data_IF_951623941960
#
_entry.id   IF_951623941960
#
_cell.length_a   1.000
_cell.length_b   1.000
_cell.length_c   1.000
_cell.angle_alpha   90.00
_cell.angle_beta   90.00
_cell.angle_gamma   90.00
#
_symmetry.space_group_name_H-M   'P 1'
#
loop_
_entity.id
_entity.type
_entity.pdbx_description
1 polymer ?
#
# COMPACT_ATOMS: atom_id res chain seq x y z
N UNK A 1 19.83 2.10 8.52
CA UNK A 1 20.86 1.75 8.95
C UNK A 1 21.67 1.57 7.92
N UNK A 2 21.48 0.56 7.07
CA UNK A 2 21.80 -0.37 5.89
C UNK A 2 22.67 1.02 4.88
N UNK A 3 21.97 1.75 4.24
CA UNK A 3 22.44 3.25 3.41
C UNK A 3 23.22 3.88 4.64
N UNK A 4 23.41 4.46 5.37
CA UNK A 4 24.84 4.77 6.36
C UNK A 4 26.08 3.91 6.17
N UNK A 5 25.85 2.65 6.18
CA UNK A 5 26.84 1.30 5.62
C UNK A 5 27.55 1.87 4.47
N UNK A 6 26.42 2.02 3.37
CA UNK A 6 26.98 2.25 1.90
C UNK A 6 27.86 3.60 2.09
N UNK A 7 26.97 4.60 2.39
CA UNK A 7 27.75 5.90 2.46
C UNK A 7 29.12 5.55 3.36
N UNK A 8 29.20 5.46 4.08
CA UNK A 8 30.55 5.46 4.92
C UNK A 8 31.67 4.48 3.82
N UNK A 9 31.30 3.00 3.27
CA UNK A 9 32.06 2.67 2.18
C UNK A 9 32.26 3.33 1.26
N UNK A 10 31.08 4.18 0.48
CA UNK A 10 31.14 4.54 -0.54
C UNK A 10 32.95 5.68 -0.04
N UNK A 11 32.36 6.40 1.13
CA UNK A 11 33.18 7.47 1.51
C UNK A 11 35.08 6.49 1.49
N UNK A 12 34.73 5.62 2.17
CA UNK A 12 36.61 4.34 2.14
C UNK A 12 37.14 4.34 1.13
N UNK A 13 35.79 4.00 -0.02
CA UNK A 13 36.66 3.64 -1.26
C UNK A 13 36.80 4.85 -2.20
N UNK A 14 36.07 6.33 -2.19
CA UNK A 14 36.96 7.63 -2.49
C UNK A 14 38.12 7.63 -1.76
N UNK A 15 38.46 7.80 -0.43
CA UNK A 15 39.83 7.94 0.00
C UNK A 15 40.59 7.09 -0.57
N UNK A 16 40.38 5.71 -0.22
CA UNK A 16 41.59 4.41 -0.65
C UNK A 16 42.09 5.14 -2.28
N UNK A 17 41.23 4.85 -3.14
CA UNK A 17 41.43 5.53 -4.39
C UNK A 17 42.53 7.17 -4.48
N UNK A 18 41.55 7.63 -4.10
CA UNK A 18 42.26 9.24 -3.88
C UNK A 18 43.83 8.94 -3.22
N UNK A 19 44.16 8.32 -2.50
CA UNK A 19 45.57 8.02 -1.90
C UNK A 19 46.08 7.29 -2.73
N UNK A 20 45.52 5.87 -3.61
CA UNK A 20 46.37 5.34 -4.61
C UNK A 20 46.27 6.57 -5.49
N UNK A 21 45.79 7.11 -6.26
CA UNK A 21 45.77 8.14 -6.98
C UNK A 21 47.04 9.19 -7.07
N UNK A 22 47.17 9.87 -5.48
CA UNK A 22 47.81 10.54 -5.54
C UNK A 22 49.53 9.92 -5.29
N UNK A 23 49.48 8.76 -4.98
CA UNK A 23 51.10 7.61 -4.84
C UNK A 23 51.18 7.83 -6.40
N UNK A 24 50.31 7.22 -7.69
CA UNK A 24 50.10 7.18 -8.60
C UNK A 24 50.84 8.52 -9.65
N UNK A 25 50.58 9.69 -9.12
CA UNK A 25 50.67 10.69 -9.55
C UNK A 25 52.47 11.33 -9.28
N UNK A 26 52.73 10.88 -8.25
CA UNK A 26 54.47 11.20 -7.68
C UNK A 26 55.21 10.17 -8.93
N UNK A 27 55.01 9.30 -9.81
CA UNK A 27 55.97 8.15 -10.59
C UNK A 27 55.08 8.79 -12.21
N UNK A 28 56.14 9.14 -12.92
CA UNK A 28 56.10 9.55 -14.00
C UNK A 28 55.40 9.17 -14.92
N UNK A 29 54.12 10.12 -15.06
CA UNK A 29 53.35 9.63 -16.08
C UNK A 29 52.47 11.22 -16.47
N UNK A 30 52.12 10.88 -18.03
CA UNK A 30 52.23 11.82 -18.99
C UNK A 30 51.31 12.97 -18.19
N UNK A 31 51.60 14.15 -18.56
CA UNK A 31 50.49 15.37 -18.48
C UNK A 31 49.20 15.14 -18.69
N UNK A 32 48.64 14.55 -20.02
CA UNK A 32 47.22 14.31 -20.26
C UNK A 32 46.73 13.15 -18.91
N UNK A 33 47.96 12.54 -18.62
CA UNK A 33 46.57 11.63 -17.96
C UNK A 33 46.39 11.76 -16.32
N UNK A 34 47.20 12.87 -16.32
CA UNK A 34 46.69 13.48 -15.02
C UNK A 34 46.03 14.44 -14.37
N UNK A 35 45.89 15.46 -15.96
CA UNK A 35 44.69 15.69 -16.02
C UNK A 35 43.61 15.38 -16.39
N UNK A 36 43.12 13.87 -16.31
CA UNK A 36 42.26 13.44 -16.64
C UNK A 36 41.61 12.80 -15.32
N UNK A 37 43.00 12.26 -14.84
CA UNK A 37 42.71 11.96 -13.41
C UNK A 37 41.85 12.80 -12.39
N UNK A 38 42.45 14.34 -12.34
CA UNK A 38 42.09 15.39 -11.76
C UNK A 38 40.48 15.75 -11.59
N UNK A 39 40.33 15.69 -13.15
CA UNK A 39 38.89 15.61 -13.39
C UNK A 39 37.98 14.83 -12.93
N UNK A 40 38.73 13.85 -12.98
CA UNK A 40 37.67 12.17 -12.85
C UNK A 40 37.00 12.75 -10.71
N UNK A 41 38.85 12.93 -10.32
CA UNK A 41 38.40 13.53 -8.64
C UNK A 41 37.40 14.44 -8.69
N UNK A 42 37.48 15.48 -9.17
CA UNK A 42 36.43 16.29 -9.58
C UNK A 42 35.28 16.29 -9.07
N UNK A 43 34.84 15.16 -10.04
CA UNK A 43 33.82 14.60 -10.53
C UNK A 43 33.12 13.58 -9.35
N UNK A 44 33.98 12.87 -8.87
CA UNK A 44 33.58 12.40 -7.66
C UNK A 44 33.46 13.27 -6.19
N UNK A 45 33.80 14.29 -6.24
CA UNK A 45 33.87 14.78 -5.03
C UNK A 45 32.81 15.60 -4.91
N UNK A 46 32.42 16.30 -6.23
CA UNK A 46 31.05 16.65 -6.77
C UNK A 46 29.73 15.70 -6.71
N UNK A 47 29.76 14.45 -6.78
CA UNK A 47 29.00 13.42 -6.72
C UNK A 47 28.65 13.05 -4.92
N UNK A 48 29.73 13.18 -4.44
CA UNK A 48 29.70 12.65 -3.28
C UNK A 48 29.09 13.93 -2.51
N UNK A 49 28.82 15.07 -2.83
CA UNK A 49 29.03 16.39 -1.93
C UNK A 49 27.20 16.41 -2.28
N UNK A 50 26.53 15.89 -3.71
CA UNK A 50 25.28 16.39 -3.60
C UNK A 50 24.64 14.79 -2.94
N UNK A 51 25.35 13.38 -3.18
CA UNK A 51 24.61 12.66 -2.44
C UNK A 51 24.90 12.66 -0.91
N UNK A 52 25.41 13.24 -0.09
CA UNK A 52 25.37 13.86 1.36
C UNK A 52 24.63 15.04 1.44
N UNK A 53 24.03 15.43 0.69
CA UNK A 53 22.97 16.82 0.90
C UNK A 53 21.76 15.94 0.30
N UNK A 54 21.62 15.18 0.18
CA UNK A 54 20.57 14.44 -0.36
C UNK A 54 20.17 13.53 0.59
N UNK A 55 21.11 12.64 1.37
CA UNK A 55 20.55 11.92 2.21
C UNK A 55 20.43 12.59 3.73
N UNK A 56 21.04 14.12 3.74
CA UNK A 56 20.45 14.65 5.26
C UNK A 56 19.44 15.23 4.53
N UNK A 57 18.92 16.01 3.86
CA UNK A 57 17.49 15.73 3.25
C UNK A 57 16.51 14.50 3.47
N UNK A 58 16.73 13.50 3.42
CA UNK A 58 15.91 12.01 4.00
C UNK A 58 15.71 12.05 4.92
N UNK A 59 17.12 11.99 5.70
CA UNK A 59 17.44 11.90 7.49
C UNK A 59 16.26 12.87 7.77
N UNK A 60 16.17 13.93 6.94
CA UNK A 60 15.18 15.24 7.90
C UNK A 60 13.93 14.32 7.37
N UNK A 61 13.65 14.47 6.62
CA UNK A 61 12.32 13.94 5.98
C UNK A 61 11.57 12.23 6.82
N UNK A 62 12.67 11.61 7.12
CA UNK A 62 12.17 10.63 7.63
C UNK A 62 11.87 11.05 9.27
N UNK A 63 12.63 11.93 9.93
CA UNK A 63 12.73 12.26 10.84
C UNK A 63 11.16 13.01 11.20
N UNK A 64 10.64 13.60 10.46
CA UNK A 64 9.60 14.66 9.97
C UNK A 64 8.75 13.56 10.32
N UNK A 65 8.58 12.67 9.21
CA UNK A 65 7.58 11.60 9.31
C UNK A 65 7.73 10.87 10.34
N UNK A 66 8.45 10.13 11.03
CA UNK A 66 8.30 9.44 11.90
C UNK A 66 7.82 10.66 13.66
N UNK A 67 7.91 11.27 13.50
CA UNK A 67 7.08 12.58 14.29
C UNK A 67 6.06 12.74 13.97
N UNK A 68 5.42 12.93 13.12
CA UNK A 68 3.83 12.93 12.66
C UNK A 68 2.89 11.52 13.02
N UNK A 69 3.99 10.08 12.49
CA UNK A 69 3.54 8.86 12.94
C UNK A 69 3.08 8.61 14.55
N UNK A 70 4.13 9.41 15.41
CA UNK A 70 3.85 9.10 16.54
C UNK A 70 3.31 9.92 17.00
N UNK A 71 2.68 11.31 16.43
CA UNK A 71 1.65 12.12 16.96
C UNK A 71 0.54 11.41 17.09
N UNK A 72 0.34 10.75 15.57
CA UNK A 72 -1.10 10.20 15.07
C UNK A 72 -1.75 9.04 15.82
N UNK A 73 0.24 8.33 16.26
CA UNK A 73 -0.68 6.75 17.41
C UNK A 73 -0.61 7.85 18.37
N UNK A 74 -0.37 8.75 19.12
CA UNK A 74 -0.76 9.34 20.57
C UNK A 74 -2.30 9.84 20.49
N UNK A 75 -2.77 10.39 19.46
CA UNK A 75 -3.81 11.28 19.11
C UNK A 75 -5.21 9.52 19.32
N UNK A 76 -4.41 8.83 18.42
CA UNK A 76 -5.11 7.93 18.54
C UNK A 76 -5.21 6.29 19.97
N UNK A 77 -4.30 6.86 20.42
CA UNK A 77 -4.41 6.25 21.83
C UNK A 77 -4.78 6.88 23.05
N UNK A 78 -5.18 7.84 22.62
CA UNK A 78 -6.28 9.00 23.24
C UNK A 78 -7.45 8.66 22.93
N UNK A 79 -8.22 8.47 21.99
CA UNK A 79 -9.49 8.19 21.94
C UNK A 79 -9.97 7.16 22.61
N UNK A 80 -10.38 6.79 23.41
CA UNK A 80 -10.65 5.53 23.79
C UNK A 80 -11.43 4.21 23.17
N UNK A 81 -11.40 3.29 22.69
CA UNK A 81 -11.53 2.55 21.32
C UNK A 81 -12.98 2.00 21.33
N UNK A 82 -13.65 2.60 22.21
CA UNK A 82 -14.80 1.86 22.06
C UNK A 82 -16.46 2.77 21.83
N UNK A 83 -15.95 3.94 21.43
CA UNK A 83 -17.24 4.38 21.04
C UNK A 83 -17.08 4.95 18.96
N UNK A 84 -15.72 4.78 18.64
CA UNK A 84 -15.21 5.31 17.18
C UNK A 84 -15.76 4.08 16.50
N UNK A 85 -16.27 4.34 15.35
CA UNK A 85 -16.40 3.75 14.26
C UNK A 85 -15.23 3.12 13.33
N UNK A 86 -15.00 2.46 12.51
CA UNK A 86 -13.84 1.95 12.22
C UNK A 86 -13.14 2.84 11.14
N UNK A 87 -12.35 3.11 10.62
CA UNK A 87 -11.38 4.35 10.06
C UNK A 87 -12.28 3.78 8.54
N UNK A 88 -13.11 4.83 7.73
CA UNK A 88 -13.42 4.32 6.56
C UNK A 88 -14.59 3.64 6.89
N UNK A 89 -15.31 3.60 7.39
CA UNK A 89 -16.58 3.11 7.48
C UNK A 89 -17.63 3.84 7.89
N UNK A 90 -18.81 4.27 7.01
CA UNK A 90 -19.89 5.01 7.88
C UNK A 90 -20.33 4.29 9.35
N UNK A 91 -20.71 4.88 9.86
CA UNK A 91 -21.47 4.35 11.15
C UNK A 91 -22.89 3.32 11.26
N UNK A 92 -23.48 3.84 9.89
CA UNK A 92 -24.59 3.07 8.99
C UNK A 92 -24.20 1.53 7.96
N UNK A 93 -22.85 1.22 7.91
CA UNK A 93 -22.33 0.56 7.85
C UNK A 93 -23.22 -0.74 8.07
N UNK A 94 -23.69 -1.63 7.37
CA UNK A 94 -24.26 -3.24 7.66
C UNK A 94 -24.04 -4.00 6.91
N UNK A 95 -23.05 -3.92 6.09
CA UNK A 95 -22.25 -4.81 4.99
C UNK A 95 -20.88 -4.79 4.74
N UNK A 96 -20.18 -5.64 4.44
CA UNK A 96 -18.53 -4.98 4.63
C UNK A 96 -18.25 -6.03 3.65
N UNK A 97 -17.55 -5.95 2.26
CA UNK A 97 -16.55 -6.49 1.78
C UNK A 97 -15.53 -6.27 2.05
N UNK A 98 -14.55 -7.17 1.44
CA UNK A 98 -13.09 -6.80 1.36
C UNK A 98 -12.64 -7.16 0.00
N UNK A 99 -11.66 -6.49 -1.09
CA UNK A 99 -11.32 -6.76 -2.33
C UNK A 99 -9.68 -6.89 -2.27
N UNK A 100 -9.08 -8.35 -2.03
CA UNK A 100 -7.56 -8.26 -1.43
C UNK A 100 -6.82 -8.42 -2.57
N UNK A 101 -5.67 -7.58 -2.82
CA UNK A 101 -4.38 -8.34 -3.66
C UNK A 101 -3.80 -9.55 -3.53
N UNK A 102 -3.86 -10.38 -4.30
CA UNK A 102 -3.37 -11.38 -3.98
C UNK A 102 -2.16 -11.79 -5.06
N UNK A 103 -1.79 -10.69 -5.59
CA UNK A 103 -0.76 -11.03 -6.37
C UNK A 103 0.53 -11.30 -6.05
N UNK A 104 1.77 -11.05 -6.76
CA UNK A 104 3.02 -11.70 -6.34
C UNK A 104 3.63 -10.88 -5.17
N UNK A 105 3.72 -9.53 -5.47
CA UNK A 105 4.26 -8.93 -4.78
C UNK A 105 3.34 -8.86 -3.26
N UNK A 106 2.26 -9.33 -3.07
CA UNK A 106 1.60 -9.78 -1.69
C UNK A 106 1.82 -11.30 -1.30
N UNK A 107 2.68 -11.19 -1.85
CA UNK A 107 2.76 -13.21 -1.15
C UNK A 107 4.14 -12.90 -0.89
N UNK A 108 4.20 -14.04 -0.08
CA UNK A 108 5.69 -14.38 0.24
C UNK A 108 6.54 -15.60 -0.58
N UNK A 109 7.66 -14.97 -1.50
CA UNK A 109 8.17 -15.34 -2.44
C UNK A 109 8.80 -17.38 -1.72
N UNK A 110 8.66 -17.62 -0.59
CA UNK A 110 9.06 -18.90 0.24
C UNK A 110 8.07 -20.03 -0.24
N UNK A 111 6.63 -18.92 0.65
CA UNK A 111 5.82 -20.15 0.83
C UNK A 111 4.51 -20.29 -0.09
N UNK A 112 4.81 -19.02 -1.08
CA UNK A 112 4.12 -19.22 -1.91
C UNK A 112 2.38 -18.22 -1.52
N UNK A 113 2.06 -18.18 0.04
CA UNK A 113 1.11 -17.78 0.57
C UNK A 113 1.14 -16.27 0.64
N UNK A 114 -0.15 -15.96 0.96
CA UNK A 114 -0.19 -14.48 1.36
C UNK A 114 0.49 -13.75 2.40
N UNK A 115 0.95 -12.37 2.07
CA UNK A 115 1.89 -12.02 3.10
C UNK A 115 1.54 -12.00 4.63
N UNK A 116 1.72 -12.51 5.69
CA UNK A 116 1.30 -12.48 6.88
C UNK A 116 0.64 -10.78 7.80
N UNK A 117 1.51 -9.49 7.20
CA UNK A 117 1.30 -8.75 7.76
C UNK A 117 0.00 -7.83 7.19
N UNK A 118 -0.34 -8.72 5.97
CA UNK A 118 -1.67 -8.15 5.07
C UNK A 118 -2.71 -8.79 5.57
N UNK A 119 -2.67 -10.02 6.28
CA UNK A 119 -3.49 -10.94 6.77
C UNK A 119 -3.82 -10.35 8.21
N UNK A 120 -3.16 -9.65 8.67
CA UNK A 120 -3.42 -9.30 9.91
C UNK A 120 -3.16 -7.54 9.80
N UNK A 121 -3.29 -7.08 9.06
CA UNK A 121 -4.15 -5.95 8.55
C UNK A 121 -6.01 -6.44 8.43
N UNK A 122 -6.21 -7.14 7.47
CA UNK A 122 -7.67 -7.69 7.77
C UNK A 122 -8.10 -8.26 8.86
N UNK A 123 -7.15 -8.75 9.79
CA UNK A 123 -7.41 -8.94 11.25
C UNK A 123 -8.32 -7.66 12.06
N UNK A 124 -6.95 -6.90 12.22
CA UNK A 124 -7.27 -5.91 12.98
C UNK A 124 -8.35 -5.18 12.19
N UNK A 125 -9.04 -5.20 11.01
CA UNK A 125 -10.26 -4.76 10.86
C UNK A 125 -11.17 -4.65 10.99
N UNK A 126 -11.35 -6.45 10.95
CA UNK A 126 -12.53 -7.42 11.73
C UNK A 126 -12.76 -6.90 12.75
N UNK A 127 -11.64 -7.11 13.74
CA UNK A 127 -11.51 -6.59 14.98
C UNK A 127 -12.41 -5.14 15.74
N UNK A 128 -11.38 -4.49 14.53
CA UNK A 128 -12.92 -3.01 15.06
C UNK A 128 -13.85 -2.86 14.65
N UNK A 129 -14.17 -3.31 13.35
CA UNK A 129 -15.59 -3.68 12.67
C UNK A 129 -16.56 -4.07 14.28
N UNK A 130 -17.58 -2.96 14.12
CA UNK A 130 -18.82 -3.50 15.29
C UNK A 130 -18.93 -5.04 14.34
N UNK A 131 -20.09 -5.47 14.94
CA UNK A 131 -20.91 -6.43 14.82
C UNK A 131 -21.85 -5.91 13.36
N UNK A 132 -21.56 -6.32 12.19
CA UNK A 132 -22.32 -6.32 10.91
C UNK A 132 -23.39 -7.11 10.52
N UNK A 133 -24.01 -7.21 10.24
CA UNK A 133 -24.96 -8.05 9.44
C UNK A 133 -24.25 -9.22 8.45
N UNK A 134 -23.19 -8.85 7.58
CA UNK A 134 -22.77 -9.80 6.97
C UNK A 134 -21.17 -9.16 6.00
N UNK A 135 -19.98 -9.85 5.57
CA UNK A 135 -19.35 -10.11 5.96
C UNK A 135 -18.63 -10.81 4.29
N UNK A 136 -18.15 -10.54 2.90
CA UNK A 136 -17.39 -10.95 2.16
C UNK A 136 -16.00 -10.77 1.42
N UNK A 137 -15.55 -11.58 1.08
CA UNK A 137 -14.19 -11.33 0.98
C UNK A 137 -14.23 -12.02 -1.06
N UNK A 138 -13.15 -11.10 -1.20
CA UNK A 138 -12.94 -10.89 -3.18
C UNK A 138 -11.21 -10.97 -3.11
N UNK A 139 -10.64 -11.61 -4.13
CA UNK A 139 -9.52 -11.16 -4.82
C UNK A 139 -9.92 -9.97 -5.78
N UNK A 140 -8.61 -9.54 -5.94
CA UNK A 140 -8.84 -7.96 -6.92
C UNK A 140 -9.12 -8.75 -8.65
N UNK A 141 -9.03 -9.61 -9.33
CA UNK A 141 -9.73 -10.45 -10.03
C UNK A 141 -11.11 -10.60 -9.85
N UNK A 142 -11.98 -10.41 -9.06
CA UNK A 142 -13.32 -10.67 -8.80
C UNK A 142 -13.86 -12.05 -8.43
N UNK A 143 -12.63 -13.07 -8.22
CA UNK A 143 -13.06 -14.42 -7.35
C UNK A 143 -13.46 -14.20 -5.98
N UNK A 144 -14.56 -15.26 -5.51
CA UNK A 144 -14.56 -15.02 -3.98
C UNK A 144 -13.84 -15.96 -3.65
N UNK A 145 -13.38 -15.54 -2.00
CA UNK A 145 -12.13 -16.14 -1.53
C UNK A 145 -12.59 -17.40 -0.70
N UNK A 146 -13.67 -17.61 -0.36
CA UNK A 146 -14.43 -18.23 1.08
C UNK A 146 -15.41 -18.85 0.15
N UNK A 147 -16.09 -18.61 -0.65
CA UNK A 147 -16.93 -19.91 -0.83
C UNK A 147 -17.92 -19.55 -2.85
N UNK A 148 -18.06 -20.97 -3.13
CA UNK A 148 -18.81 -20.76 -4.45
C UNK A 148 -19.69 -20.32 -4.70
N UNK A 149 -20.50 -19.46 -3.92
CA UNK A 149 -21.92 -18.64 -3.97
C UNK A 149 -20.97 -16.95 -4.15
N UNK A 150 -21.03 -17.04 -5.55
CA UNK A 150 -21.27 -15.89 -5.98
C UNK A 150 -22.53 -15.11 -5.89
N UNK A 151 -21.84 -13.58 -4.93
CA UNK A 151 -23.60 -13.10 -5.49
C UNK A 151 -23.97 -12.93 -3.68
N UNK A 152 -23.24 -13.93 -2.86
CA UNK A 152 -24.04 -14.30 -1.73
C UNK A 152 -23.23 -13.46 -0.50
N UNK A 153 -23.79 -12.93 0.13
CA UNK A 153 -23.38 -12.33 1.61
C UNK A 153 -23.20 -13.56 2.49
N UNK A 154 -22.01 -13.70 3.27
CA UNK A 154 -21.59 -14.58 4.72
C UNK A 154 -22.45 -13.60 5.87
N UNK A 155 -22.97 -14.45 6.84
CA UNK A 155 -23.63 -14.21 7.85
C UNK A 155 -22.11 -13.48 8.70
N UNK A 156 -22.09 -12.16 9.44
CA UNK A 156 -20.96 -12.01 10.22
C UNK A 156 -20.78 -12.81 11.35
N UNK A 157 -19.81 -13.98 11.80
CA UNK A 157 -19.81 -14.71 13.33
C UNK A 157 -18.31 -14.29 12.93
N UNK A 158 -17.94 -14.23 14.66
CA UNK A 158 -16.82 -14.84 15.24
C UNK A 158 -15.63 -16.05 14.57
N UNK A 159 -16.33 -17.38 14.36
CA UNK A 159 -16.11 -18.21 13.69
C UNK A 159 -15.79 -18.15 12.18
N UNK A 160 -16.62 -17.34 11.37
CA UNK A 160 -16.76 -17.17 10.08
C UNK A 160 -15.20 -16.24 10.27
N UNK A 161 -15.36 -15.18 10.71
CA UNK A 161 -13.90 -13.99 10.39
C UNK A 161 -12.72 -15.13 10.56
N UNK A 162 -13.01 -16.06 11.60
CA UNK A 162 -11.38 -16.57 11.65
C UNK A 162 -11.18 -17.73 10.89
N UNK A 163 -12.23 -18.21 10.72
CA UNK A 163 -12.48 -18.90 9.27
C UNK A 163 -11.47 -18.39 7.89
N UNK A 164 -12.42 -16.99 7.55
CA UNK A 164 -11.63 -16.22 6.83
C UNK A 164 -10.54 -15.89 6.78
N UNK A 165 -9.72 -15.54 7.65
CA UNK A 165 -8.36 -14.97 8.12
C UNK A 165 -7.72 -16.71 7.62
N UNK A 166 -7.87 -17.30 7.81
CA UNK A 166 -7.21 -18.80 7.67
C UNK A 166 -7.21 -19.58 5.82
N UNK A 167 -8.63 -18.74 5.35
CA UNK A 167 -8.59 -19.27 4.03
C UNK A 167 -7.35 -17.86 3.46
N UNK A 168 -7.80 -17.09 3.50
CA UNK A 168 -7.01 -15.78 3.24
C UNK A 168 -5.68 -16.17 3.09
N UNK A 169 -5.01 -16.35 4.22
CA UNK A 169 -3.87 -16.99 4.02
C UNK A 169 -3.40 -17.67 3.53
N UNK A 170 -3.92 -18.81 3.22
CA UNK A 170 -3.66 -20.16 2.49
C UNK A 170 -4.18 -20.11 1.10
N UNK A 171 -4.70 -18.42 0.91
CA UNK A 171 -5.74 -18.33 -0.82
C UNK A 171 -4.70 -18.90 -2.37
N UNK A 172 -4.75 -19.79 -2.81
CA UNK A 172 -3.56 -20.39 -3.77
C UNK A 172 -3.78 -19.43 -4.89
N UNK A 173 -4.98 -18.65 -5.47
CA UNK A 173 -5.33 -17.88 -6.32
C UNK A 173 -4.31 -16.60 -6.41
N UNK A 174 -3.53 -16.44 -7.51
CA UNK A 174 -2.27 -15.04 -7.77
C UNK A 174 -3.26 -14.52 -8.42
N UNK A 175 -4.34 -13.07 -7.94
CA UNK A 175 -4.54 -11.85 -8.60
C UNK A 175 -3.62 -11.56 -9.67
N UNK A 176 -3.92 -10.69 -10.20
CA UNK A 176 -3.53 -9.49 -11.20
C UNK A 176 -3.87 -8.27 -10.36
N UNK A 177 -2.74 -7.21 -9.98
CA UNK A 177 -2.30 -6.37 -9.09
C UNK A 177 -3.85 -4.85 -10.07
N UNK A 178 -4.67 -5.37 -10.02
CA UNK A 178 -5.81 -4.35 -10.41
C UNK A 178 -7.41 -4.78 -9.62
N UNK A 179 -6.87 -4.15 -8.77
CA UNK A 179 -8.70 -4.00 -8.07
C UNK A 179 -9.82 -3.53 -8.97
N UNK A 180 -9.70 -2.82 -10.15
CA UNK A 180 -11.18 -2.67 -10.87
C UNK A 180 -11.76 -3.79 -11.26
N UNK A 181 -11.67 -5.33 -11.21
CA UNK A 181 -12.54 -6.48 -11.33
C UNK A 181 -13.07 -6.83 -9.87
N UNK A 182 -12.37 -6.72 -9.04
CA UNK A 182 -12.67 -6.71 -7.51
C UNK A 182 -13.83 -5.86 -7.62
N UNK A 183 -13.40 -4.43 -7.62
CA UNK A 183 -14.31 -3.34 -6.85
C UNK A 183 -15.97 -3.68 -7.39
N UNK A 184 -15.74 -3.78 -9.13
CA UNK A 184 -16.70 -4.34 -10.29
C UNK A 184 -17.41 -5.24 -9.55
N UNK A 185 -16.79 -6.71 -9.39
CA UNK A 185 -17.36 -7.51 -9.05
C UNK A 185 -18.23 -7.43 -7.71
N UNK A 186 -17.90 -6.56 -6.63
CA UNK A 186 -18.12 -6.49 -5.08
C UNK A 186 -19.40 -5.56 -5.57
N UNK A 187 -19.63 -4.37 -6.05
CA UNK A 187 -21.02 -3.59 -6.42
C UNK A 187 -21.89 -4.43 -6.95
N UNK A 188 -21.36 -5.26 -8.29
CA UNK A 188 -22.76 -5.42 -8.99
C UNK A 188 -23.28 -6.56 -8.43
N UNK A 189 -22.13 -7.29 -7.70
CA UNK A 189 -22.85 -8.71 -7.44
C UNK A 189 -23.64 -8.86 -5.85
N UNK A 190 -23.00 -7.98 -5.14
CA UNK A 190 -23.24 -7.92 -3.50
C UNK A 190 -24.18 -6.51 -3.35
N UNK A 191 -24.32 -5.42 -4.10
CA UNK A 191 -25.06 -4.31 -3.92
C UNK A 191 -26.96 -4.75 -4.05
N UNK A 192 -26.98 -5.32 -5.02
CA UNK A 192 -28.74 -5.73 -5.63
C UNK A 192 -29.28 -6.19 -4.55
N UNK A 193 -28.88 -7.11 -3.57
CA UNK A 193 -29.22 -7.87 -2.44
C UNK A 193 -29.27 -7.04 -0.91
N UNK A 194 -28.85 -5.36 -1.49
CA UNK A 194 -29.07 -4.91 0.14
C UNK A 194 -30.45 -4.01 0.31
N UNK A 195 -31.16 -4.06 1.10
CA UNK A 195 -32.95 -3.53 1.02
C UNK A 195 -32.05 -1.65 1.14
N UNK A 196 -33.26 -0.82 1.28
CA UNK A 196 -33.23 0.22 1.57
C UNK A 196 -32.48 1.20 2.73
N UNK A 197 -32.21 0.36 4.08
CA UNK A 197 -31.68 1.10 4.92
C UNK A 197 -30.29 0.39 4.88
N UNK A 198 -29.73 -0.49 4.11
CA UNK A 198 -28.50 -1.05 4.35
C UNK A 198 -27.27 -0.14 3.53
N UNK A 199 -26.39 -0.14 4.21
CA UNK A 199 -25.19 0.19 3.90
C UNK A 199 -23.39 -0.75 3.23
N UNK A 200 -22.96 -0.36 2.49
CA UNK A 200 -21.92 -1.48 2.29
C UNK A 200 -20.87 -0.72 2.38
N UNK A 201 -19.81 -1.35 2.92
CA UNK A 201 -18.23 -0.47 3.21
C UNK A 201 -17.51 -1.44 1.75
N UNK A 202 -16.73 -1.07 1.43
CA UNK A 202 -15.44 -1.69 0.77
C UNK A 202 -14.47 -1.55 1.17
N UNK A 203 -13.58 -2.70 1.60
CA UNK A 203 -12.10 -2.28 1.90
C UNK A 203 -11.22 -2.37 0.72
N UNK A 204 -10.26 -1.69 -0.01
CA UNK A 204 -9.64 -2.73 -1.23
C UNK A 204 -7.85 -2.62 -0.56
N UNK A 205 -8.04 -3.90 -0.43
CA UNK A 205 -6.06 -4.04 0.38
C UNK A 205 -5.23 -4.40 -0.62
N UNK A 206 -4.53 -3.58 -0.91
CA UNK A 206 -3.14 -3.73 -1.80
C UNK A 206 -1.96 -2.87 -1.94
N UNK A 207 -1.00 -3.06 -3.02
CA UNK A 207 0.39 -2.27 -2.98
C UNK A 207 0.03 -1.52 -4.62
N UNK A 208 -0.29 -2.19 -5.94
CA UNK A 208 -0.45 -1.74 -6.86
C UNK A 208 -1.40 -1.33 -7.82
N UNK A 209 -1.73 -0.48 -8.70
CA UNK A 209 -2.71 -0.35 -9.79
C UNK A 209 -2.41 -0.14 -10.93
N UNK A 210 -2.37 -1.09 -12.18
CA UNK A 210 -2.43 -1.38 -13.69
C UNK A 210 -3.30 -0.61 -14.11
N UNK A 211 -4.36 0.08 -13.59
CA UNK A 211 -5.36 0.01 -14.67
C UNK A 211 -5.43 1.44 -15.05
N UNK A 212 -6.65 2.07 -15.78
CA UNK A 212 -7.27 3.33 -15.93
C UNK A 212 -7.66 3.88 -14.72
N UNK A 213 -7.34 5.21 -13.89
CA UNK A 213 -8.04 5.79 -12.82
C UNK A 213 -9.34 6.42 -13.50
N UNK A 214 -8.68 7.49 -14.54
CA UNK A 214 -10.31 7.82 -15.06
C UNK A 214 -11.56 6.89 -15.77
N UNK A 215 -11.14 5.87 -16.33
CA UNK A 215 -12.15 4.76 -16.78
C UNK A 215 -12.96 3.90 -15.53
N UNK A 216 -12.13 3.89 -14.34
CA UNK A 216 -12.62 3.12 -13.17
C UNK A 216 -13.49 3.92 -12.26
N UNK A 217 -12.82 5.32 -12.06
CA UNK A 217 -13.95 6.18 -11.56
C UNK A 217 -15.47 6.57 -12.35
N UNK A 218 -15.47 6.56 -13.73
CA UNK A 218 -16.50 6.56 -14.20
C UNK A 218 -17.20 5.76 -14.29
N UNK A 219 -16.88 5.14 -14.14
CA UNK A 219 -17.82 3.22 -14.10
C UNK A 219 -18.07 3.30 -12.67
N UNK A 220 -17.50 3.53 -11.21
CA UNK A 220 -17.94 3.22 -10.27
C UNK A 220 -19.08 4.29 -9.64
N UNK A 221 -18.58 5.58 -10.51
CA UNK A 221 -19.77 6.53 -10.39
C UNK A 221 -21.42 6.00 -11.01
N UNK A 222 -21.19 4.75 -12.06
CA UNK A 222 -22.37 4.87 -12.60
C UNK A 222 -23.28 3.61 -11.75
N UNK A 223 -22.16 2.88 -11.02
CA UNK A 223 -22.48 1.82 -10.40
C UNK A 223 -22.91 1.90 -9.30
N UNK A 224 -22.54 3.16 -8.35
CA UNK A 224 -22.47 3.81 -7.20
C UNK A 224 -23.29 5.20 -7.26
N UNK A 225 -24.09 5.62 -8.13
CA UNK A 225 -24.74 6.58 -7.80
C UNK A 225 -24.95 7.39 -6.52
N UNK A 226 -24.80 8.80 -6.15
CA UNK A 226 -25.23 9.32 -4.99
C UNK A 226 -26.72 9.51 -4.84
N UNK A 227 -27.25 9.27 -3.73
CA UNK A 227 -29.08 9.42 -3.92
C UNK A 227 -29.45 10.38 -3.48
N UNK A 228 -29.88 11.53 -4.58
CA UNK A 228 -30.01 12.61 -4.88
C UNK A 228 -30.78 13.20 -3.61
N UNK A 229 -31.43 12.66 -2.79
CA UNK A 229 -32.73 12.64 -1.22
C UNK A 229 -31.45 13.32 -0.29
N UNK A 230 -30.06 12.27 -0.24
CA UNK A 230 -29.56 12.15 0.99
C UNK A 230 -27.87 13.02 1.13
N UNK A 231 -27.73 12.40 -0.40
CA UNK A 231 -25.95 13.19 -1.08
C UNK A 231 -25.39 11.70 -0.61
N UNK A 232 -25.85 10.62 0.23
CA UNK A 232 -25.04 9.55 0.40
C UNK A 232 -24.76 8.58 -0.81
N UNK A 233 -24.10 8.01 -0.93
CA UNK A 233 -23.69 7.02 -1.90
C UNK A 233 -24.03 5.48 -0.62
N UNK A 234 -24.75 5.10 -1.67
CA UNK A 234 -25.05 3.19 -0.72
C UNK A 234 -23.55 2.35 -0.81
N UNK A 235 -22.66 2.82 -1.34
CA UNK A 235 -21.57 2.17 -1.39
C UNK A 235 -20.56 2.91 -0.70
N UNK A 236 -19.74 2.90 0.59
CA UNK A 236 -18.28 3.65 0.90
C UNK A 236 -17.07 2.74 0.14
N UNK A 237 -16.34 3.27 -0.07
CA UNK A 237 -15.14 2.65 -0.89
C UNK A 237 -13.50 3.20 -0.09
N UNK A 238 -13.15 2.14 0.99
CA UNK A 238 -12.28 2.55 1.97
C UNK A 238 -10.96 1.74 0.87
N UNK A 239 -9.63 2.20 1.12
CA UNK A 239 -8.37 1.65 0.85
C UNK A 239 -7.39 1.01 1.77
N UNK A 240 -6.83 0.43 1.65
CA UNK A 240 -5.41 0.22 2.38
C UNK A 240 -4.16 0.07 2.04
N UNK A 241 -2.80 0.63 1.47
CA UNK A 241 -1.95 0.53 0.93
C UNK A 241 -0.90 -0.13 1.59
N UNK A 242 0.03 -1.25 0.98
CA UNK A 242 1.12 -1.00 1.28
C UNK A 242 2.07 -1.24 1.02
N UNK A 243 3.27 -0.82 1.59
CA UNK A 243 4.73 -0.74 0.27
C UNK A 243 5.14 -2.26 -0.44
N UNK A 244 5.19 -1.79 -1.77
CA UNK A 244 5.65 -2.86 -2.53
C UNK A 244 6.62 -3.27 -1.96
N UNK A 245 6.70 -4.49 -1.25
CA UNK A 245 7.92 -5.57 -0.91
C UNK A 245 9.05 -6.11 -1.96
N UNK A 246 9.17 -5.25 -3.15
CA UNK A 246 10.16 -5.59 -4.39
C UNK A 246 11.29 -5.03 -3.96
N UNK A 247 12.04 -5.99 -4.38
CA UNK A 247 13.78 -5.93 -4.11
C UNK A 247 14.03 -4.10 -4.38
N UNK A 248 14.73 -3.88 -3.43
CA UNK A 248 14.94 -2.55 -3.42
C UNK A 248 16.29 -1.88 -4.54
N UNK A 249 16.54 -2.97 -5.27
CA UNK A 249 17.10 -2.97 -6.89
C UNK A 249 16.56 -2.47 -8.22
N UNK A 250 14.88 -2.93 -8.08
CA UNK A 250 13.90 -2.97 -9.17
C UNK A 250 14.02 -1.22 -9.35
N UNK A 251 14.01 -0.53 -10.04
CA UNK A 251 13.58 0.39 -10.19
C UNK A 251 12.31 0.49 -10.86
N UNK A 252 11.22 1.19 -10.20
CA UNK A 252 9.67 1.05 -10.41
C UNK A 252 8.97 0.67 -9.00
N UNK A 253 9.62 0.12 -8.23
CA UNK A 253 8.68 -0.52 -7.12
C UNK A 253 8.17 0.47 -6.50
N UNK A 254 8.88 1.99 -6.52
CA UNK A 254 8.30 3.53 -5.59
C UNK A 254 7.21 3.90 -6.94
N UNK A 255 7.18 3.23 -8.07
CA UNK A 255 5.93 4.60 -9.27
C UNK A 255 4.64 3.24 -8.84
N UNK A 256 4.50 2.19 -8.54
CA UNK A 256 3.35 1.63 -8.14
C UNK A 256 2.94 1.97 -6.52
N UNK A 257 3.47 1.93 -5.82
CA UNK A 257 3.25 2.43 -3.88
C UNK A 257 2.56 3.98 -4.24
N UNK A 258 3.44 5.03 -5.21
CA UNK A 258 2.22 5.98 -5.71
C UNK A 258 1.08 6.04 -6.46
N UNK A 259 1.55 5.47 -7.45
CA UNK A 259 0.03 5.08 -8.48
C UNK A 259 -1.01 4.80 -7.67
N UNK A 260 -0.51 3.76 -6.89
CA UNK A 260 -2.18 2.75 -5.65
C UNK A 260 -2.70 4.11 -4.81
N UNK A 261 -1.68 4.56 -4.30
CA UNK A 261 -1.97 5.57 -3.20
C UNK A 261 -2.73 7.18 -4.10
N UNK A 262 -2.46 7.39 -5.38
CA UNK A 262 -3.26 8.11 -5.66
C UNK A 262 -4.33 8.18 -5.98
N UNK A 263 -4.46 6.52 -7.13
CA UNK A 263 -5.45 6.31 -7.54
C UNK A 263 -6.85 5.84 -6.29
N UNK A 264 -6.27 5.14 -5.21
CA UNK A 264 -7.00 4.79 -4.21
C UNK A 264 -7.60 6.02 -2.88
N UNK A 265 -6.76 7.14 -3.43
CA UNK A 265 -7.32 8.34 -2.83
C UNK A 265 -8.54 8.88 -3.45
N UNK A 266 -8.42 9.12 -4.92
CA UNK A 266 -9.63 10.04 -5.67
C UNK A 266 -10.26 9.10 -5.61
N UNK A 267 -10.52 7.50 -5.80
CA UNK A 267 -11.81 6.67 -5.63
C UNK A 267 -12.13 6.72 -3.99
N UNK A 268 -11.74 6.76 -2.95
CA UNK A 268 -12.01 6.50 -1.72
C UNK A 268 -12.52 8.17 -1.51
N UNK A 269 -12.25 9.61 -1.57
CA UNK A 269 -12.48 10.44 -1.49
C UNK A 269 -14.14 10.76 -2.32
N UNK A 270 -14.12 10.60 -3.69
CA UNK A 270 -15.29 10.23 -4.81
C UNK A 270 -16.00 9.36 -3.78
N UNK A 271 -15.81 8.00 -2.71
CA UNK A 271 -17.02 6.82 -2.58
C UNK A 271 -17.24 7.21 -1.10
N UNK A 272 -16.85 8.09 -0.36
CA UNK A 272 -17.33 8.87 0.95
C UNK A 272 -16.43 7.84 1.91
N UNK A 273 -15.11 7.27 1.87
CA UNK A 273 -14.38 6.63 2.18
C UNK A 273 -12.94 6.73 2.69
N UNK A 274 -11.77 6.08 3.24
CA UNK A 274 -10.49 6.57 3.20
C UNK A 274 -9.49 6.07 3.01
N UNK A 275 -8.52 6.54 2.31
CA UNK A 275 -6.89 5.92 1.87
C UNK A 275 -6.18 5.86 3.72
N UNK A 276 -5.80 4.29 3.76
CA UNK A 276 -4.88 4.22 5.02
C UNK A 276 -3.76 3.91 4.40
N UNK A 277 -2.46 4.32 4.94
CA UNK A 277 -0.97 3.60 4.51
C UNK A 277 -0.41 2.85 5.61
N UNK A 278 0.21 1.97 5.22
CA UNK A 278 0.85 1.49 6.26
C UNK A 278 2.27 1.14 5.73
N UNK A 279 3.11 2.00 6.69
CA UNK A 279 4.50 1.98 6.54
C UNK A 279 5.28 0.62 6.01
N UNK A 280 4.95 -0.11 6.62
CA UNK A 280 5.66 -1.85 5.98
C UNK A 280 4.06 -2.93 6.13
N UNK A 281 4.33 -4.03 5.81
CA UNK A 281 3.96 -4.96 5.24
C UNK A 281 3.98 -6.38 6.41
#
# INVERSE_FOLDING_TARGET
RAMQAQLAMLEADVADKTALLKTAIDSEQTSTERERILSLIQELESKLVYLQQEFESLEATLSTTEQAAATAKRLLQSFKHEDLPPIGLPAESTHVAFVIDTSGSMRNQMTGQLHYGVVEQVRELLESLPEVRSIQFLDTSGNYMLSSRRGFWLPDTSGLREQALQQILAYPIASVSDPERGLRSAIRDLKPSLKTDDYMGIYVVGDDFRGSTQGLLIQLDRMNPRNPSTGKRPVSISAIGFPTLINPFQIGATQGNSRYANIMREIAEAHDGVLILKPSI
#
